data_IF_278175048757
#
_entry.id   IF_278175048757
#
_cell.length_a   1.000
_cell.length_b   1.000
_cell.length_c   1.000
_cell.angle_alpha   90.00
_cell.angle_beta   90.00
_cell.angle_gamma   90.00
#
_symmetry.space_group_name_H-M   'P 1'
#
loop_
_entity.id
_entity.type
_entity.pdbx_description
1 polymer ?
#
# COMPACT_ATOMS: atom_id res chain seq x y z
N UNK A 1 -14.74 -16.44 -25.09
CA UNK A 1 -14.97 -17.21 -25.65
C UNK A 1 -15.37 -18.99 -25.06
N UNK A 2 -13.57 -19.29 -24.38
CA UNK A 2 -13.42 -20.51 -23.41
C UNK A 2 -14.57 -20.48 -22.88
N UNK A 3 -15.02 -20.00 -21.92
CA UNK A 3 -16.03 -19.96 -21.10
C UNK A 3 -17.48 -20.18 -21.62
N UNK A 4 -18.03 -19.84 -22.96
CA UNK A 4 -18.94 -19.68 -23.59
C UNK A 4 -19.32 -20.93 -23.97
N UNK A 5 -17.84 -21.69 -24.62
CA UNK A 5 -17.82 -22.87 -24.93
C UNK A 5 -18.22 -24.02 -23.90
N UNK A 6 -17.50 -23.45 -22.71
CA UNK A 6 -17.31 -24.67 -21.75
C UNK A 6 -19.50 -24.82 -21.20
N UNK A 7 -19.57 -26.13 -21.08
CA UNK A 7 -21.33 -27.01 -20.65
C UNK A 7 -20.47 -27.53 -19.62
N UNK A 8 -20.98 -27.18 -18.76
CA UNK A 8 -20.82 -27.89 -17.10
C UNK A 8 -21.58 -29.00 -17.09
N UNK A 9 -22.75 -28.93 -18.16
CA UNK A 9 -23.78 -30.09 -17.30
C UNK A 9 -23.57 -31.49 -18.15
N UNK A 10 -23.17 -31.23 -19.30
CA UNK A 10 -22.72 -32.14 -20.17
C UNK A 10 -20.96 -32.73 -19.73
N UNK A 11 -20.22 -32.16 -18.93
CA UNK A 11 -19.31 -32.75 -18.39
C UNK A 11 -19.63 -34.85 -17.78
N UNK A 12 -18.14 -34.85 -17.74
CA UNK A 12 -18.49 -35.95 -16.77
C UNK A 12 -18.21 -35.58 -15.54
N UNK A 13 -17.94 -36.42 -14.04
CA UNK A 13 -18.10 -36.03 -12.93
C UNK A 13 -16.31 -35.42 -12.91
N UNK A 14 -15.57 -36.61 -12.90
CA UNK A 14 -14.14 -36.17 -12.90
C UNK A 14 -13.63 -34.90 -13.28
N UNK A 15 -14.61 -34.63 -15.32
CA UNK A 15 -13.96 -33.70 -15.80
C UNK A 15 -14.37 -32.37 -14.58
N UNK A 16 -15.63 -32.58 -14.27
CA UNK A 16 -16.34 -31.22 -13.27
C UNK A 16 -15.17 -30.87 -12.13
N UNK A 17 -14.61 -31.76 -11.26
CA UNK A 17 -13.72 -32.13 -10.41
C UNK A 17 -12.54 -31.07 -11.00
N UNK A 18 -11.88 -31.50 -12.08
CA UNK A 18 -10.61 -30.78 -12.61
C UNK A 18 -11.02 -29.48 -13.52
N UNK A 19 -12.01 -29.02 -13.11
CA UNK A 19 -12.47 -27.43 -13.75
C UNK A 19 -12.31 -26.31 -13.02
N UNK A 20 -11.42 -25.27 -13.29
CA UNK A 20 -10.52 -24.73 -12.50
C UNK A 20 -11.81 -23.22 -12.11
N UNK A 21 -11.50 -22.75 -10.71
CA UNK A 21 -12.36 -22.36 -10.53
C UNK A 21 -13.03 -21.00 -11.16
N UNK A 22 -11.82 -20.47 -11.66
CA UNK A 22 -12.38 -19.20 -12.42
C UNK A 22 -13.41 -19.59 -14.07
N UNK A 23 -13.20 -20.77 -14.35
CA UNK A 23 -14.15 -21.05 -15.25
C UNK A 23 -15.97 -21.30 -14.51
N UNK A 24 -15.57 -21.59 -13.42
CA UNK A 24 -17.09 -22.04 -12.53
C UNK A 24 -17.45 -20.79 -12.20
N UNK A 25 -16.92 -19.75 -12.30
CA UNK A 25 -17.38 -18.05 -11.92
C UNK A 25 -17.89 -17.49 -13.37
N UNK A 26 -17.50 -18.16 -14.25
CA UNK A 26 -17.68 -17.15 -15.08
C UNK A 26 -19.25 -17.89 -15.85
N UNK A 27 -19.47 -19.57 -15.35
CA UNK A 27 -20.80 -19.98 -15.73
C UNK A 27 -21.70 -19.80 -14.36
N UNK A 28 -21.43 -19.54 -13.38
CA UNK A 28 -22.30 -19.36 -12.19
C UNK A 28 -22.58 -18.07 -12.18
N UNK A 29 -22.05 -17.31 -13.18
CA UNK A 29 -21.94 -15.54 -13.65
C UNK A 29 -23.33 -15.01 -14.65
N UNK A 30 -23.34 -16.67 -15.38
CA UNK A 30 -24.40 -16.52 -16.47
C UNK A 30 -25.53 -16.74 -15.64
N UNK A 31 -25.45 -17.90 -15.32
CA UNK A 31 -26.67 -18.23 -14.46
C UNK A 31 -27.31 -17.23 -13.57
N UNK A 32 -26.40 -16.69 -13.06
CA UNK A 32 -27.07 -15.38 -12.04
C UNK A 32 -27.26 -14.80 -12.62
N UNK A 33 -27.07 -14.07 -13.87
CA UNK A 33 -27.92 -13.01 -14.73
C UNK A 33 -28.82 -13.51 -15.64
N UNK A 34 -29.59 -14.90 -16.24
CA UNK A 34 -30.07 -15.57 -16.52
C UNK A 34 -31.68 -15.23 -15.92
N UNK A 35 -31.01 -15.97 -14.13
CA UNK A 35 -31.91 -16.13 -12.98
C UNK A 35 -32.60 -14.66 -12.58
N UNK A 36 -31.83 -13.78 -12.55
CA UNK A 36 -32.15 -12.29 -12.33
C UNK A 36 -32.83 -11.67 -13.46
N UNK A 37 -32.94 -11.88 -14.79
CA UNK A 37 -33.18 -11.45 -15.83
C UNK A 37 -32.23 -10.22 -16.33
N UNK A 38 -31.07 -9.85 -15.86
CA UNK A 38 -30.69 -8.62 -16.25
C UNK A 38 -28.81 -9.12 -16.75
N UNK A 39 -28.84 -8.92 -18.20
CA UNK A 39 -27.52 -9.23 -18.35
C UNK A 39 -25.98 -8.20 -17.99
N UNK A 40 -26.49 -7.21 -16.74
CA UNK A 40 -25.05 -6.67 -16.85
C UNK A 40 -25.02 -6.92 -15.02
N UNK A 41 -25.84 -7.53 -14.41
CA UNK A 41 -26.17 -8.35 -12.96
C UNK A 41 -24.80 -8.75 -12.84
N UNK A 42 -24.35 -7.97 -11.38
CA UNK A 42 -22.92 -8.72 -10.82
C UNK A 42 -22.99 -8.76 -8.84
N UNK A 43 -22.45 -9.78 -8.46
CA UNK A 43 -22.53 -10.12 -6.86
C UNK A 43 -21.90 -9.05 -6.16
N UNK A 44 -22.34 -8.00 -6.41
CA UNK A 44 -21.74 -6.71 -5.39
C UNK A 44 -21.87 -6.61 -4.10
N UNK A 45 -23.03 -7.21 -3.66
CA UNK A 45 -23.72 -7.27 -2.30
C UNK A 45 -23.44 -8.18 -1.39
N UNK A 46 -23.42 -8.56 -0.43
CA UNK A 46 -23.42 -9.67 0.97
C UNK A 46 -24.63 -10.55 0.04
N UNK A 47 -25.72 -9.61 0.10
CA UNK A 47 -26.94 -10.49 -0.50
C UNK A 47 -27.07 -11.36 -1.96
N UNK A 48 -25.87 -10.79 -2.85
CA UNK A 48 -26.07 -11.26 -4.13
C UNK A 48 -25.42 -11.94 -4.02
N UNK A 49 -24.24 -11.71 -3.67
CA UNK A 49 -22.84 -12.92 -3.18
C UNK A 49 -23.45 -14.18 -2.94
N UNK A 50 -24.16 -14.07 -1.78
CA UNK A 50 -24.75 -15.43 -1.26
C UNK A 50 -25.70 -16.25 -2.31
N UNK A 51 -26.77 -15.27 -2.94
CA UNK A 51 -27.64 -16.07 -4.02
C UNK A 51 -26.35 -16.10 -5.32
N UNK A 52 -25.14 -15.84 -5.75
CA UNK A 52 -24.37 -16.19 -6.63
C UNK A 52 -23.74 -17.47 -6.12
N UNK A 53 -23.03 -17.53 -4.73
CA UNK A 53 -22.51 -19.00 -4.57
C UNK A 53 -23.69 -19.76 -4.59
N UNK A 54 -25.07 -19.68 -4.14
CA UNK A 54 -25.68 -20.97 -3.47
C UNK A 54 -25.78 -21.32 -5.26
N UNK A 55 -26.22 -20.52 -6.72
CA UNK A 55 -25.85 -21.01 -7.71
C UNK A 55 -24.92 -22.00 -8.05
N UNK A 56 -23.42 -21.19 -7.96
CA UNK A 56 -22.49 -21.54 -7.77
C UNK A 56 -22.25 -23.59 -7.37
N UNK A 57 -22.98 -23.67 -6.17
CA UNK A 57 -23.08 -24.66 -4.86
C UNK A 57 -23.66 -26.12 -5.39
N UNK A 58 -25.22 -25.14 -6.58
CA UNK A 58 -25.74 -26.29 -7.38
C UNK A 58 -25.38 -26.93 -8.41
N UNK A 59 -24.21 -26.80 -8.87
CA UNK A 59 -23.20 -26.95 -10.12
C UNK A 59 -22.87 -28.03 -9.58
N UNK A 60 -22.44 -28.38 -8.39
CA UNK A 60 -21.99 -29.76 -7.73
C UNK A 60 -22.49 -30.46 -7.89
N UNK A 61 -21.96 -31.94 -8.45
CA UNK A 61 -22.75 -33.50 -8.39
C UNK A 61 -22.01 -34.27 -7.76
N UNK A 62 -22.69 -34.92 -7.20
CA UNK A 62 -22.60 -36.40 -6.07
C UNK A 62 -21.61 -37.08 -7.06
N UNK A 63 -20.44 -37.63 -6.39
CA UNK A 63 -19.77 -38.87 -6.84
C UNK A 63 -20.40 -40.62 -6.75
N UNK A 64 -20.08 -41.46 -7.68
CA UNK A 64 -20.32 -42.71 -7.35
C UNK A 64 -20.36 -43.21 -6.11
N UNK A 65 -19.82 -42.85 -4.95
CA UNK A 65 -19.63 -43.41 -3.07
C UNK A 65 -20.76 -42.38 -2.94
N UNK A 66 -21.53 -41.55 -3.28
CA UNK A 66 -21.88 -40.48 -2.39
C UNK A 66 -21.43 -39.11 -1.74
N UNK A 67 -20.03 -39.14 -2.61
CA UNK A 67 -18.94 -38.07 -1.79
C UNK A 67 -18.97 -36.93 -2.27
N UNK A 68 -19.48 -35.54 -2.01
CA UNK A 68 -19.66 -34.80 -2.47
C UNK A 68 -17.74 -33.96 -2.99
N UNK A 69 -16.65 -34.65 -2.76
CA UNK A 69 -15.08 -34.33 -2.59
C UNK A 69 -14.83 -33.58 -3.85
N UNK A 70 -14.70 -32.29 -3.94
CA UNK A 70 -14.44 -31.24 -4.72
C UNK A 70 -13.97 -29.77 -4.55
N UNK A 71 -12.80 -30.36 -4.42
CA UNK A 71 -11.98 -29.23 -3.95
C UNK A 71 -11.76 -28.18 -4.69
N UNK A 72 -11.98 -27.86 -6.20
CA UNK A 72 -12.63 -26.86 -6.65
C UNK A 72 -13.22 -25.76 -6.41
N UNK A 73 -14.70 -26.80 -5.85
CA UNK A 73 -15.85 -25.65 -5.81
C UNK A 73 -15.19 -25.37 -4.12
N UNK A 74 -14.64 -26.20 -3.25
CA UNK A 74 -14.16 -25.65 -1.52
C UNK A 74 -13.21 -23.60 -2.04
N UNK A 75 -12.18 -24.16 -3.15
CA UNK A 75 -11.22 -23.19 -3.51
C UNK A 75 -12.32 -22.00 -3.80
N UNK A 76 -13.03 -22.32 -4.77
CA UNK A 76 -14.05 -21.39 -5.55
C UNK A 76 -14.91 -20.54 -4.36
N UNK A 77 -15.40 -21.25 -3.07
CA UNK A 77 -16.03 -20.69 -2.50
C UNK A 77 -14.72 -19.68 -1.11
N UNK A 78 -13.86 -20.39 -1.11
CA UNK A 78 -12.86 -19.58 -0.20
C UNK A 78 -11.76 -18.14 -0.93
N UNK A 79 -11.88 -18.42 -2.31
CA UNK A 79 -11.94 -17.59 -3.06
C UNK A 79 -12.69 -16.37 -3.22
N UNK A 80 -13.93 -16.49 -3.38
CA UNK A 80 -14.96 -16.18 -3.77
C UNK A 80 -14.94 -13.98 -3.14
N UNK A 81 -14.63 -14.28 -2.05
CA UNK A 81 -14.49 -12.58 -1.40
C UNK A 81 -13.68 -12.01 -1.89
N UNK A 82 -12.44 -12.50 -2.70
CA UNK A 82 -11.04 -11.89 -3.26
C UNK A 82 -11.55 -11.58 -4.25
N UNK A 83 -12.85 -12.46 -5.35
CA UNK A 83 -12.56 -12.86 -7.22
C UNK A 83 -14.06 -11.62 -6.87
N UNK A 84 -14.68 -11.49 -6.61
CA UNK A 84 -16.17 -11.25 -6.75
C UNK A 84 -16.38 -9.23 -6.62
N UNK A 85 -15.34 -8.87 -7.36
CA UNK A 85 -15.41 -7.31 -7.60
C UNK A 85 -15.01 -6.67 -8.96
N UNK A 86 -15.69 -6.23 -9.14
CA UNK A 86 -15.55 -5.19 -10.52
C UNK A 86 -13.66 -4.97 -10.80
N UNK A 87 -13.00 -4.73 -11.98
CA UNK A 87 -12.17 -4.29 -12.29
C UNK A 87 -12.31 -2.73 -12.04
N UNK A 88 -11.47 -2.38 -10.90
CA UNK A 88 -11.22 -0.54 -11.04
C UNK A 88 -9.85 -0.57 -10.90
N UNK A 89 -9.89 0.69 -11.04
CA UNK A 89 -8.16 1.16 -11.30
C UNK A 89 -8.00 1.64 -9.99
N UNK A 90 -6.87 1.25 -8.83
CA UNK A 90 -7.18 1.59 -7.69
C UNK A 90 -6.84 3.76 -7.40
N UNK A 91 -7.24 3.94 -6.10
CA UNK A 91 -6.89 5.21 -6.24
C UNK A 91 -5.71 5.65 -6.18
N UNK A 92 -4.73 5.27 -5.38
CA UNK A 92 -2.82 5.37 -5.95
C UNK A 92 -2.54 5.94 -7.41
N UNK A 93 -3.20 4.81 -7.63
CA UNK A 93 -2.61 4.40 -9.54
C UNK A 93 -3.38 5.78 -10.01
N UNK A 94 -4.88 5.77 -9.97
CA UNK A 94 -4.88 7.45 -10.81
C UNK A 94 -4.65 8.47 -10.27
N UNK A 95 -4.25 8.86 -9.00
CA UNK A 95 -3.69 9.95 -8.44
C UNK A 95 -2.34 10.31 -9.06
N UNK A 96 -1.51 9.26 -9.77
CA UNK A 96 -0.31 9.26 -10.59
C UNK A 96 -0.27 9.41 -11.91
N UNK A 97 -1.27 8.82 -12.16
CA UNK A 97 -1.88 9.23 -13.37
C UNK A 97 -2.34 10.45 -14.09
N UNK A 98 -2.93 11.54 -12.87
CA UNK A 98 -3.44 12.56 -12.70
C UNK A 98 -2.09 13.64 -12.60
N UNK A 99 -0.94 13.05 -12.39
CA UNK A 99 -0.02 14.02 -11.84
C UNK A 99 0.70 14.74 -13.11
N UNK A 100 0.97 16.22 -12.97
CA UNK A 100 1.56 17.36 -14.03
C UNK A 100 2.24 16.80 -14.70
N UNK A 101 3.62 15.48 -14.53
CA UNK A 101 4.74 14.98 -15.09
C UNK A 101 3.88 13.96 -16.30
N UNK A 102 2.87 13.35 -15.69
CA UNK A 102 2.20 12.69 -16.80
C UNK A 102 1.58 13.95 -18.11
N UNK A 103 1.31 14.94 -18.43
CA UNK A 103 0.60 15.97 -18.87
C UNK A 103 1.16 16.02 -20.28
N UNK A 104 0.20 16.20 -21.43
CA UNK A 104 0.95 16.16 -23.03
C UNK A 104 1.97 17.63 -22.76
N UNK A 105 1.86 18.54 -21.84
CA UNK A 105 2.99 19.58 -21.73
C UNK A 105 3.94 19.76 -21.29
N UNK A 106 3.71 18.44 -20.64
CA UNK A 106 4.98 17.96 -19.66
C UNK A 106 6.21 17.63 -20.26
N UNK A 107 7.43 18.31 -19.81
CA UNK A 107 8.75 18.02 -20.70
C UNK A 107 9.63 16.82 -19.67
N UNK A 108 8.95 16.38 -18.40
CA UNK A 108 9.57 15.43 -17.56
C UNK A 108 10.12 14.10 -19.01
N UNK A 109 11.10 13.98 -18.54
CA UNK A 109 11.94 13.08 -19.24
C UNK A 109 12.70 11.92 -18.61
N UNK A 110 11.99 11.73 -17.42
CA UNK A 110 12.17 10.88 -16.54
C UNK A 110 11.50 8.96 -16.67
N UNK A 111 12.33 8.13 -16.88
CA UNK A 111 11.54 6.72 -17.21
C UNK A 111 10.27 6.25 -16.83
N UNK A 112 10.15 6.30 -15.30
CA UNK A 112 8.80 6.36 -14.38
C UNK A 112 7.59 7.12 -15.10
N UNK A 113 7.25 8.22 -15.61
CA UNK A 113 6.67 9.12 -15.71
C UNK A 113 6.81 8.86 -17.18
N UNK A 114 7.62 8.89 -18.59
CA UNK A 114 7.26 8.34 -19.34
C UNK A 114 6.03 6.88 -19.45
N UNK A 115 6.75 5.74 -18.76
CA UNK A 115 5.75 5.19 -18.83
C UNK A 115 4.51 4.93 -18.26
N UNK A 116 4.26 6.10 -17.20
CA UNK A 116 2.94 6.52 -17.06
C UNK A 116 2.20 7.37 -17.76
N UNK A 117 2.93 8.00 -18.33
CA UNK A 117 1.99 9.04 -19.69
C UNK A 117 1.51 7.82 -20.58
N UNK A 118 2.36 6.81 -21.00
CA UNK A 118 2.01 5.76 -22.08
C UNK A 118 0.82 5.22 -21.44
N UNK A 119 1.26 4.52 -20.26
CA UNK A 119 -0.35 4.00 -19.30
C UNK A 119 -1.06 5.02 -19.31
N UNK A 120 -1.43 5.92 -19.03
CA UNK A 120 -2.68 6.62 -19.11
C UNK A 120 -3.27 6.63 -20.26
N UNK A 121 -2.96 7.21 -21.49
CA UNK A 121 -3.10 6.83 -22.74
C UNK A 121 -3.91 5.23 -23.20
N UNK A 122 -3.22 4.46 -22.46
CA UNK A 122 -3.81 3.01 -22.77
C UNK A 122 -5.56 2.93 -21.65
N UNK A 123 -5.03 3.51 -20.17
CA UNK A 123 -6.30 3.89 -19.46
C UNK A 123 -7.34 4.49 -20.05
N UNK A 124 -7.30 5.45 -20.65
CA UNK A 124 -7.92 6.39 -20.87
C UNK A 124 -8.73 5.64 -22.20
N UNK A 125 -8.16 5.23 -23.20
CA UNK A 125 -8.98 4.20 -24.37
C UNK A 125 -9.91 3.21 -23.63
N UNK A 126 -9.07 2.39 -22.77
CA UNK A 126 -9.53 1.23 -22.56
C UNK A 126 -10.03 1.08 -21.14
N UNK A 127 -10.21 2.15 -20.58
CA UNK A 127 -11.06 2.14 -18.96
C UNK A 127 -10.31 1.29 -17.54
N UNK A 128 -9.13 0.41 -18.01
CA UNK A 128 -8.99 -0.38 -17.17
C UNK A 128 -7.33 -0.27 -17.24
N UNK A 129 -6.69 -0.87 -16.18
CA UNK A 129 -5.46 -1.39 -16.40
C UNK A 129 -4.85 -2.11 -17.63
N UNK A 130 -3.48 -2.44 -17.93
CA UNK A 130 -3.41 -3.74 -18.77
C UNK A 130 -2.90 -4.54 -18.06
N UNK A 131 -3.52 -5.81 -18.20
CA UNK A 131 -3.24 -7.04 -17.34
C UNK A 131 -2.28 -7.53 -16.82
N UNK A 132 -1.44 -8.40 -16.13
CA UNK A 132 -0.60 -8.27 -15.16
C UNK A 132 -0.40 -10.28 -15.96
N UNK A 133 -1.08 -10.40 -16.56
CA UNK A 133 -1.02 -12.27 -17.17
C UNK A 133 -0.44 -13.34 -16.00
N UNK A 134 -0.74 -12.34 -14.57
CA UNK A 134 -0.71 -13.73 -13.35
C UNK A 134 -1.62 -14.30 -12.52
N UNK A 135 -1.60 -15.23 -12.47
CA UNK A 135 -3.17 -16.20 -12.17
C UNK A 135 -2.76 -17.09 -10.77
N UNK A 136 -3.60 -16.92 -9.96
CA UNK A 136 -3.25 -18.01 -8.83
C UNK A 136 -3.34 -19.24 -9.02
N UNK A 137 -2.61 -19.99 -8.34
CA UNK A 137 -2.84 -21.76 -8.27
C UNK A 137 -4.14 -21.95 -8.11
N UNK A 138 -4.84 -22.89 -8.71
CA UNK A 138 -5.98 -23.17 -8.54
C UNK A 138 -6.42 -25.17 -9.66
N UNK A 139 -7.36 -25.94 -7.98
CA UNK A 139 -7.22 -27.10 -8.52
C UNK A 139 -7.73 -27.12 -10.43
N UNK A 140 -7.04 -27.55 -11.12
CA UNK A 140 -7.51 -28.10 -12.31
C UNK A 140 -6.51 -28.95 -13.21
N UNK A 141 -7.44 -29.50 -14.53
CA UNK A 141 -6.53 -30.70 -15.61
C UNK A 141 -5.29 -29.43 -15.84
N UNK A 142 -4.16 -29.85 -15.75
CA UNK A 142 -3.22 -29.89 -16.66
C UNK A 142 -3.72 -28.54 -18.05
N UNK A 143 -4.60 -28.92 -19.10
CA UNK A 143 -5.08 -28.65 -20.49
C UNK A 143 -5.82 -27.43 -20.19
N UNK A 144 -6.94 -27.69 -19.05
CA UNK A 144 -7.85 -26.19 -19.20
C UNK A 144 -6.43 -24.97 -17.84
N UNK A 145 -6.10 -25.37 -17.50
CA UNK A 145 -5.19 -24.56 -16.58
C UNK A 145 -3.84 -24.12 -17.47
N UNK A 146 -3.21 -24.54 -18.19
CA UNK A 146 -2.41 -23.94 -19.50
C UNK A 146 -2.68 -23.37 -20.70
N UNK A 147 -4.00 -24.06 -20.77
CA UNK A 147 -4.93 -22.54 -21.89
C UNK A 147 -5.41 -21.48 -21.51
N UNK A 148 -5.85 -21.44 -20.23
CA UNK A 148 -6.37 -20.04 -18.97
C UNK A 148 -4.82 -19.44 -18.98
N UNK A 149 -3.88 -19.79 -18.28
CA UNK A 149 -2.82 -19.16 -18.33
C UNK A 149 -2.11 -18.72 -19.68
N UNK A 150 -2.32 -19.39 -20.47
CA UNK A 150 -1.90 -18.72 -22.12
C UNK A 150 -2.77 -17.20 -22.39
N UNK A 151 -3.87 -17.47 -22.13
CA UNK A 151 -4.85 -16.57 -22.37
C UNK A 151 -4.75 -15.28 -22.03
N UNK A 152 -4.02 -15.51 -20.15
CA UNK A 152 -4.17 -14.38 -19.70
C UNK A 152 -2.35 -13.59 -19.79
N UNK A 153 -1.39 -14.69 -20.45
CA UNK A 153 -0.26 -14.19 -20.91
C UNK A 153 -0.15 -13.31 -22.11
N UNK A 154 -0.93 -14.28 -23.26
CA UNK A 154 -1.02 -13.60 -24.55
C UNK A 154 -1.88 -11.73 -24.57
N UNK A 155 -2.62 -12.00 -24.20
CA UNK A 155 -3.52 -10.74 -23.52
C UNK A 155 -2.19 -9.81 -22.25
N UNK A 156 -1.36 -9.82 -21.73
CA UNK A 156 -0.68 -8.84 -20.49
C UNK A 156 0.29 -8.94 -21.87
N UNK A 157 0.80 -9.25 -22.50
CA UNK A 157 1.96 -8.93 -24.16
C UNK A 157 1.36 -7.92 -24.71
N UNK A 158 -0.11 -8.14 -25.29
CA UNK A 158 -0.13 -7.97 -26.26
C UNK A 158 -0.49 -6.54 -25.49
N UNK A 159 -1.16 -6.17 -24.40
CA UNK A 159 -1.45 -4.88 -23.51
C UNK A 159 -0.27 -3.66 -23.34
N UNK A 160 0.68 -4.62 -22.80
CA UNK A 160 1.80 -4.27 -22.62
C UNK A 160 2.90 -3.35 -24.05
N UNK A 161 2.52 -4.11 -25.16
CA UNK A 161 2.71 -3.58 -26.28
C UNK A 161 2.18 -2.78 -26.66
N UNK A 162 0.72 -2.63 -26.21
CA UNK A 162 0.43 -1.12 -26.85
C UNK A 162 0.78 0.33 -25.76
N UNK A 163 0.87 0.28 -24.73
CA UNK A 163 1.62 0.71 -23.73
C UNK A 163 2.72 1.02 -23.95
N UNK A 164 3.76 0.17 -24.70
CA UNK A 164 5.11 0.42 -25.33
C UNK A 164 4.69 1.45 -26.36
N UNK A 165 3.74 1.29 -27.15
CA UNK A 165 3.86 2.12 -28.12
C UNK A 165 3.10 3.63 -27.67
N UNK A 166 2.57 3.67 -26.96
CA UNK A 166 2.11 4.99 -26.25
C UNK A 166 3.62 5.76 -25.81
N UNK A 167 3.97 4.77 -24.91
CA UNK A 167 5.30 5.41 -24.70
C UNK A 167 6.43 5.90 -25.43
N UNK A 168 6.60 5.22 -26.46
CA UNK A 168 7.57 5.83 -27.73
C UNK A 168 7.29 7.03 -28.58
N UNK A 169 5.93 7.23 -28.49
CA UNK A 169 4.80 7.87 -29.06
C UNK A 169 5.56 9.40 -28.11
N UNK A 170 5.31 9.26 -26.90
CA UNK A 170 5.53 10.29 -25.81
C UNK A 170 7.22 10.32 -25.49
N UNK A 171 7.84 9.74 -25.57
CA UNK A 171 9.19 9.53 -25.94
C UNK A 171 9.69 10.74 -27.28
N UNK A 172 9.12 10.53 -28.60
CA UNK A 172 9.34 10.95 -29.47
C UNK A 172 8.38 13.01 -29.46
N UNK A 173 7.35 13.07 -28.85
CA UNK A 173 6.99 14.27 -28.25
C UNK A 173 7.87 14.89 -27.17
N UNK A 174 8.11 14.39 -26.98
CA UNK A 174 9.41 15.19 -25.56
C UNK A 174 10.82 15.20 -25.95
N UNK A 175 10.77 14.77 -26.88
CA UNK A 175 12.42 15.05 -27.77
C UNK A 175 13.59 14.19 -27.60
N UNK A 176 13.37 12.65 -26.98
CA UNK A 176 13.88 11.77 -26.49
C UNK A 176 13.58 10.22 -27.04
N UNK A 177 14.23 9.35 -27.58
CA UNK A 177 13.91 7.76 -28.28
C UNK A 177 14.67 7.48 -27.88
N UNK A 178 13.97 5.82 -27.70
CA UNK A 178 14.62 5.06 -27.06
C UNK A 178 15.13 4.60 -26.11
N UNK A 179 14.36 5.32 -24.91
CA UNK A 179 14.79 5.33 -23.88
C UNK A 179 14.54 4.33 -22.38
N UNK A 180 13.11 3.70 -22.78
CA UNK A 180 12.24 2.38 -22.35
C UNK A 180 12.41 1.64 -22.96
N UNK A 181 12.87 0.64 -22.71
CA UNK A 181 13.21 -0.96 -23.33
C UNK A 181 11.52 -1.20 -22.94
N UNK A 182 10.95 -2.34 -24.17
CA UNK A 182 10.02 -3.15 -24.38
C UNK A 182 10.01 -4.00 -22.66
N UNK A 183 11.13 -4.54 -22.23
CA UNK A 183 11.10 -5.40 -21.35
C UNK A 183 10.51 -4.43 -20.19
N UNK A 184 11.07 -3.54 -20.07
CA UNK A 184 11.18 -2.46 -18.98
C UNK A 184 9.48 -2.32 -19.03
N UNK A 185 8.96 -1.64 -20.14
CA UNK A 185 8.04 -1.35 -20.00
C UNK A 185 6.67 -2.77 -19.89
N UNK A 186 7.18 -3.79 -20.09
CA UNK A 186 6.39 -5.48 -19.57
C UNK A 186 6.59 -5.24 -18.30
N UNK A 187 7.68 -5.46 -17.63
CA UNK A 187 7.79 -5.29 -16.06
C UNK A 187 6.97 -4.15 -15.62
N UNK A 188 6.80 -3.11 -16.07
CA UNK A 188 5.90 -2.31 -15.53
C UNK A 188 4.29 -2.47 -16.09
N UNK A 189 4.01 -2.93 -16.61
CA UNK A 189 2.86 -3.25 -17.16
C UNK A 189 2.24 -4.24 -16.02
N UNK A 190 2.94 -5.01 -15.96
CA UNK A 190 3.28 -6.51 -14.90
C UNK A 190 2.27 -5.70 -13.74
N UNK A 191 3.03 -4.70 -12.96
CA UNK A 191 2.77 -4.12 -11.72
C UNK A 191 2.05 -3.03 -11.65
N UNK A 192 1.52 -2.78 -12.86
CA UNK A 192 0.56 -1.48 -12.97
C UNK A 192 -0.10 -1.32 -11.68
N UNK A 193 -0.71 -1.97 -11.23
CA UNK A 193 -1.80 -2.15 -10.44
C UNK A 193 -0.91 -1.61 -8.98
N UNK A 194 0.21 -1.88 -8.89
CA UNK A 194 1.20 -2.01 -7.37
C UNK A 194 2.47 -0.62 -7.57
N UNK A 195 2.49 0.12 -8.69
CA UNK A 195 3.19 1.26 -8.75
C UNK A 195 2.60 2.39 -7.87
N UNK A 196 3.93 2.92 -7.52
CA UNK A 196 3.64 4.13 -5.83
C UNK A 196 4.49 5.43 -6.52
N UNK A 197 3.87 6.13 -5.73
CA UNK A 197 5.10 7.69 -5.80
C UNK A 197 5.20 7.65 -4.26
N UNK A 198 6.20 8.66 -3.98
CA UNK A 198 6.39 8.88 -2.62
C UNK A 198 7.12 10.31 -3.15
N UNK A 199 6.24 11.49 -2.18
CA UNK A 199 6.73 12.62 -2.15
C UNK A 199 7.63 13.47 -0.86
N UNK A 200 8.83 13.03 -0.49
CA UNK A 200 9.30 13.94 0.80
C UNK A 200 8.55 15.42 0.68
N UNK A 201 8.76 15.90 1.86
CA UNK A 201 8.49 17.09 2.54
C UNK A 201 10.05 17.94 2.82
N UNK A 202 9.55 19.39 2.81
CA UNK A 202 11.19 20.03 2.93
C UNK A 202 11.66 19.58 4.55
N UNK A 203 12.82 19.53 4.80
CA UNK A 203 13.09 19.05 6.19
C UNK A 203 12.57 20.37 6.83
N UNK A 204 12.59 19.89 8.18
CA UNK A 204 12.04 21.37 8.86
C UNK A 204 10.76 22.25 8.62
N UNK A 205 9.63 21.57 7.68
CA UNK A 205 8.76 22.30 7.51
C UNK A 205 7.83 22.46 8.57
N UNK A 206 7.47 23.90 9.00
CA UNK A 206 6.56 24.44 9.89
C UNK A 206 5.25 24.08 10.12
N UNK A 207 4.77 24.00 9.10
CA UNK A 207 3.23 23.29 9.04
C UNK A 207 2.70 22.05 8.90
N UNK A 208 3.91 21.16 8.73
CA UNK A 208 3.84 19.47 8.98
C UNK A 208 4.41 19.16 10.45
N UNK A 209 5.30 20.04 10.85
CA UNK A 209 5.43 20.06 12.65
C UNK A 209 4.46 20.92 13.07
N UNK A 210 3.60 21.76 12.93
CA UNK A 210 2.17 22.50 13.66
C UNK A 210 1.31 21.22 13.30
N UNK A 211 0.94 20.39 12.17
CA UNK A 211 -0.06 19.65 12.19
C UNK A 211 0.23 18.24 12.93
N UNK A 212 1.64 18.09 13.24
CA UNK A 212 2.03 16.86 14.77
C UNK A 212 1.96 17.31 15.98
N UNK A 213 2.33 18.63 16.16
CA UNK A 213 2.08 19.48 17.12
C UNK A 213 0.63 19.63 17.96
N UNK A 214 -0.17 19.66 17.20
CA UNK A 214 -1.48 19.80 17.23
C UNK A 214 -2.44 18.22 17.41
N UNK A 215 -2.14 17.19 17.21
CA UNK A 215 -2.55 15.94 17.50
C UNK A 215 -1.66 15.55 19.13
N UNK A 216 -1.05 16.06 19.31
CA UNK A 216 -0.75 16.00 20.94
C UNK A 216 -2.05 16.30 21.83
N UNK A 217 -2.43 17.48 21.26
CA UNK A 217 -3.52 17.87 21.79
C UNK A 217 -5.01 17.31 22.01
N UNK A 218 -4.97 15.92 20.78
CA UNK A 218 -5.89 15.28 20.48
C UNK A 218 -6.10 14.10 21.07
N UNK A 219 -4.60 13.77 22.01
CA UNK A 219 -4.64 12.48 22.21
C UNK A 219 -4.86 11.99 24.09
N UNK A 220 -6.03 11.10 24.16
CA UNK A 220 -6.53 10.53 25.19
C UNK A 220 -5.43 10.49 26.17
N UNK A 221 -6.33 10.94 27.47
CA UNK A 221 -5.48 11.35 28.89
C UNK A 221 -5.81 9.43 29.68
N UNK A 222 -6.39 8.77 28.42
CA UNK A 222 -6.24 7.24 29.28
C UNK A 222 -5.07 6.45 28.69
N UNK A 223 -4.25 6.50 27.92
CA UNK A 223 -3.37 5.47 27.60
C UNK A 223 -2.20 6.09 28.62
N UNK A 224 -1.55 5.07 29.46
CA UNK A 224 -0.61 5.50 30.30
C UNK A 224 0.76 5.76 29.86
N UNK A 225 0.41 5.24 28.82
CA UNK A 225 1.85 5.24 27.93
C UNK A 225 2.06 6.46 27.19
N UNK A 226 3.34 6.86 26.64
CA UNK A 226 3.41 8.52 26.19
C UNK A 226 3.87 8.52 24.66
N UNK A 227 3.24 8.90 24.27
CA UNK A 227 2.48 9.22 22.92
C UNK A 227 4.12 9.19 21.61
N UNK A 228 4.12 8.50 20.76
CA UNK A 228 5.39 9.38 20.06
C UNK A 228 5.63 10.21 19.28
N UNK A 229 4.55 11.15 19.24
CA UNK A 229 4.37 12.55 18.76
C UNK A 229 5.00 13.19 19.90
N UNK A 230 4.86 13.03 21.70
CA UNK A 230 5.42 13.50 22.17
C UNK A 230 7.20 12.95 22.34
N UNK A 231 7.86 11.90 22.23
CA UNK A 231 8.39 11.61 22.39
C UNK A 231 9.69 12.42 21.28
N UNK A 232 8.90 12.45 19.80
CA UNK A 232 9.62 13.67 18.57
C UNK A 232 9.62 15.03 19.46
N UNK A 233 8.89 15.70 20.11
CA UNK A 233 8.48 17.12 20.34
C UNK A 233 9.75 16.75 21.35
N UNK A 234 10.14 15.74 22.23
CA UNK A 234 10.83 16.00 23.72
C UNK A 234 12.44 15.67 23.12
N UNK A 235 12.27 15.15 21.92
CA UNK A 235 14.22 14.89 21.35
C UNK A 235 14.61 16.50 20.68
N UNK A 236 13.00 17.04 19.64
CA UNK A 236 13.34 18.35 19.44
C UNK A 236 13.87 19.68 20.54
N UNK A 237 13.24 19.38 22.03
CA UNK A 237 13.80 19.93 23.03
C UNK A 237 15.19 19.41 23.33
N UNK A 238 15.82 18.49 23.67
CA UNK A 238 16.73 18.12 24.19
C UNK A 238 17.84 18.24 23.29
N UNK A 239 17.22 18.72 21.76
CA UNK A 239 17.92 19.00 20.83
C UNK A 239 18.58 20.64 20.85
N UNK A 240 17.46 21.27 21.10
CA UNK A 240 17.37 22.85 21.17
C UNK A 240 18.66 22.90 22.81
N UNK A 241 18.38 21.82 23.92
CA UNK A 241 19.24 22.05 24.79
C UNK A 241 20.39 22.03 24.43
N UNK A 242 20.63 20.64 23.63
CA UNK A 242 22.20 21.10 23.45
C UNK A 242 22.62 22.45 22.80
N UNK A 243 22.15 22.93 21.77
CA UNK A 243 22.54 24.40 21.57
C UNK A 243 22.65 25.37 22.21
N UNK A 244 22.24 25.28 22.98
CA UNK A 244 22.12 26.74 24.07
C UNK A 244 22.67 26.47 25.36
N UNK A 245 22.91 25.24 25.57
CA UNK A 245 23.78 24.58 27.10
C UNK A 245 25.17 24.09 26.66
N UNK A 246 25.13 23.92 25.05
CA UNK A 246 26.47 22.83 24.72
C UNK A 246 26.76 21.66 25.68
N UNK A 247 25.49 21.13 25.97
CA UNK A 247 25.50 19.01 26.52
C UNK A 247 24.06 18.90 26.63
N UNK A 248 23.52 17.45 26.11
CA UNK A 248 22.70 17.63 26.55
C UNK A 248 21.70 17.38 28.02
N UNK A 249 20.66 16.98 28.14
CA UNK A 249 19.93 16.72 29.40
C UNK A 249 20.68 15.92 29.95
N UNK A 250 20.97 15.64 31.53
CA UNK A 250 21.52 14.54 32.01
C UNK A 250 22.79 13.87 31.70
N UNK A 251 23.63 14.88 31.60
CA UNK A 251 24.81 14.56 31.36
C UNK A 251 25.60 15.39 32.08
N UNK A 252 27.08 15.57 32.11
CA UNK A 252 28.42 16.20 33.32
C UNK A 252 27.67 16.34 34.25
N UNK A 253 27.28 15.42 35.17
CA UNK A 253 27.14 15.19 36.80
C UNK A 253 25.74 16.19 37.00
N UNK A 254 24.93 16.84 35.96
CA UNK A 254 24.06 17.95 36.68
C UNK A 254 22.69 17.11 37.14
N UNK A 255 22.03 16.99 38.24
CA UNK A 255 21.49 16.29 38.63
C UNK A 255 20.12 16.58 37.60
N UNK A 256 19.41 15.22 37.48
CA UNK A 256 18.25 15.12 36.57
C UNK A 256 17.01 16.33 36.96
N UNK A 257 16.46 16.36 38.03
CA UNK A 257 15.73 17.24 38.22
C UNK A 257 15.81 18.79 38.30
N UNK A 258 17.34 19.07 38.04
CA UNK A 258 17.42 20.44 37.31
C UNK A 258 17.31 20.69 35.94
N UNK A 259 17.82 19.57 35.18
CA UNK A 259 17.58 19.95 33.32
C UNK A 259 16.72 19.36 33.18
N UNK A 260 15.52 18.29 33.84
CA UNK A 260 14.60 18.54 34.14
C UNK A 260 13.66 19.75 33.88
N UNK A 261 13.69 20.92 34.79
CA UNK A 261 13.17 22.02 34.74
C UNK A 261 13.29 23.18 33.19
N UNK A 262 15.08 22.62 33.30
CA UNK A 262 15.10 23.55 32.22
C UNK A 262 15.06 22.67 30.82
N UNK A 263 14.56 21.40 30.38
CA UNK A 263 13.86 21.18 29.84
C UNK A 263 12.20 21.56 29.27
N UNK A 264 11.86 21.39 30.33
CA UNK A 264 10.59 21.86 30.30
C UNK A 264 10.51 23.26 29.66
N UNK A 265 11.23 23.85 30.37
CA UNK A 265 11.23 25.44 29.52
C UNK A 265 11.53 25.46 28.06
N UNK A 266 12.06 24.85 27.81
CA UNK A 266 12.83 24.67 25.99
C UNK A 266 11.52 23.62 25.37
N UNK A 267 10.43 22.60 25.94
CA UNK A 267 9.50 21.98 25.59
C UNK A 267 8.63 23.58 25.46
N UNK A 268 7.93 23.96 25.96
CA UNK A 268 6.98 25.53 26.42
C UNK A 268 7.42 26.03 25.00
N UNK A 269 8.99 27.00 25.19
CA UNK A 269 9.33 27.84 24.55
C UNK A 269 9.05 27.38 22.60
N UNK A 270 9.36 25.91 22.24
CA UNK A 270 9.19 25.02 21.11
C UNK A 270 7.48 25.29 20.88
N UNK A 271 6.59 25.09 21.72
CA UNK A 271 5.10 24.86 21.26
C UNK A 271 4.69 26.52 21.15
N UNK A 272 5.06 27.58 22.17
CA UNK A 272 4.81 28.84 22.13
C UNK A 272 5.16 29.15 20.40
N UNK A 273 6.43 29.15 19.91
CA UNK A 273 6.89 29.57 19.34
C UNK A 273 6.04 28.64 17.69
N UNK A 274 5.70 27.68 18.28
CA UNK A 274 5.03 26.72 16.46
C UNK A 274 3.61 27.49 16.27
N UNK A 275 3.31 28.47 16.59
CA UNK A 275 2.08 29.27 16.76
C UNK A 275 0.76 28.43 16.38
N UNK A 276 0.67 27.17 17.28
CA UNK A 276 -0.66 26.56 17.57
C UNK A 276 -1.84 26.87 18.33
N UNK A 277 -3.01 26.86 17.72
CA UNK A 277 -4.04 27.46 18.23
C UNK A 277 -4.24 27.46 20.03
N UNK A 278 -3.90 26.44 20.19
CA UNK A 278 -4.13 26.47 21.78
C UNK A 278 -3.01 25.43 22.54
N UNK A 279 -2.08 26.30 22.05
CA UNK A 279 -0.61 25.91 23.27
C UNK A 279 -0.66 25.35 24.42
N UNK A 280 -1.55 25.81 25.37
CA UNK A 280 -1.93 25.37 27.13
C UNK A 280 -2.23 23.72 26.98
N UNK A 281 -3.46 23.58 25.88
CA UNK A 281 -3.99 22.52 26.57
C UNK A 281 -2.32 21.36 25.67
N UNK A 282 -1.68 21.34 24.83
CA UNK A 282 -0.33 20.61 24.33
C UNK A 282 0.38 20.57 25.66
N UNK A 283 0.59 21.66 26.26
CA UNK A 283 1.82 21.48 27.24
C UNK A 283 0.99 20.34 28.23
N UNK A 284 -0.13 21.45 28.63
CA UNK A 284 -0.80 19.61 29.90
C UNK A 284 -0.84 18.28 29.10
N UNK A 285 -0.82 18.10 27.71
CA UNK A 285 -0.70 17.05 27.70
C UNK A 285 0.57 16.23 27.25
N UNK A 286 1.60 16.71 27.57
CA UNK A 286 3.35 16.61 27.98
C UNK A 286 3.66 16.03 29.43
N UNK A 287 3.73 14.63 29.15
CA UNK A 287 3.91 14.16 30.54
C UNK A 287 5.05 14.75 31.36
N UNK A 288 5.00 14.86 32.75
CA UNK A 288 6.36 15.41 33.60
C UNK A 288 7.46 14.46 33.97
N UNK A 289 7.37 12.58 34.06
CA UNK A 289 7.59 12.11 33.61
C UNK A 289 8.74 11.18 32.22
N UNK A 290 8.02 12.14 31.32
CA UNK A 290 8.07 11.79 30.20
C UNK A 290 9.83 12.87 29.34
N UNK A 291 9.12 14.12 30.75
CA UNK A 291 10.70 14.87 30.34
C UNK A 291 11.88 14.54 31.44
N UNK A 292 11.35 14.00 32.83
CA UNK A 292 12.23 13.37 33.60
C UNK A 292 13.14 12.08 33.04
N UNK A 293 12.74 11.80 32.66
CA UNK A 293 12.97 9.95 31.48
C UNK A 293 14.13 10.40 30.60
N UNK A 294 13.93 11.70 29.90
CA UNK A 294 14.88 12.26 28.39
C UNK A 294 16.15 12.87 29.33
N UNK A 295 16.04 13.00 30.14
CA UNK A 295 17.08 13.84 31.73
C UNK A 295 17.60 11.94 31.98
N UNK A 296 16.98 11.56 32.66
CA UNK A 296 17.49 9.70 32.73
C UNK A 296 17.94 9.02 31.72
N UNK A 297 17.91 9.50 29.93
CA UNK A 297 18.50 9.00 29.30
C UNK A 297 19.55 9.47 29.54
N UNK A 298 19.97 10.37 29.40
CA UNK A 298 21.46 11.17 29.64
C UNK A 298 22.23 11.14 28.28
N UNK A 299 21.52 11.05 26.91
CA UNK A 299 22.15 10.94 25.41
C UNK A 299 22.81 9.46 25.50
N UNK A 300 22.37 8.56 26.76
CA UNK A 300 23.25 7.45 26.33
C UNK A 300 22.31 6.39 25.19
N UNK A 301 23.54 5.58 24.17
CA UNK A 301 23.25 5.12 23.16
C UNK A 301 23.34 3.56 23.59
N UNK A 302 22.14 2.55 23.60
CA UNK A 302 21.60 1.35 24.25
C UNK A 302 22.15 0.65 22.87
N UNK A 303 22.90 -0.68 22.94
CA UNK A 303 22.97 -1.07 22.07
C UNK A 303 21.95 -1.65 21.61
N UNK A 304 21.06 -2.24 22.36
CA UNK A 304 19.33 -3.43 21.86
C UNK A 304 19.37 -2.43 21.02
N UNK A 305 19.02 -1.00 20.99
CA UNK A 305 17.89 -0.11 20.47
C UNK A 305 18.80 0.07 19.35
N UNK A 306 19.67 0.60 18.97
CA UNK A 306 20.78 1.01 17.98
C UNK A 306 20.85 -0.25 16.85
N UNK A 307 20.53 -0.84 17.54
CA UNK A 307 21.02 -2.09 16.52
C UNK A 307 19.59 -2.78 15.71
N UNK A 308 18.48 -2.65 16.29
CA UNK A 308 16.69 -2.40 15.87
C UNK A 308 17.12 -1.55 14.94
N UNK A 309 17.12 -0.56 15.51
CA UNK A 309 17.21 0.97 14.38
C UNK A 309 18.17 0.55 13.60
N UNK A 310 19.28 0.13 13.28
CA UNK A 310 20.07 -0.56 12.29
C UNK A 310 19.41 -1.01 11.59
N UNK A 311 18.74 -2.42 11.81
CA UNK A 311 18.12 -3.14 11.20
C UNK A 311 16.95 -2.34 10.31
N UNK A 312 16.39 -1.44 10.70
CA UNK A 312 15.11 -0.66 9.77
C UNK A 312 15.79 0.22 9.14
N UNK A 313 16.88 1.30 9.06
CA UNK A 313 17.54 1.62 8.32
C UNK A 313 18.22 1.04 7.15
N UNK A 314 18.74 -0.09 7.21
CA UNK A 314 19.33 -1.02 6.46
C UNK A 314 18.50 -1.78 5.28
N UNK A 315 17.57 -1.88 5.62
CA UNK A 315 16.12 -2.49 5.34
C UNK A 315 16.09 -1.08 4.36
N UNK A 316 15.50 -0.17 4.84
CA UNK A 316 15.00 1.33 4.19
C UNK A 316 16.05 1.47 2.73
N UNK A 317 17.48 1.86 3.51
CA UNK A 317 18.48 1.91 2.07
C UNK A 317 18.84 0.35 1.38
N UNK A 318 18.09 -0.43 1.38
CA UNK A 318 17.92 -1.25 -0.04
C UNK A 318 16.40 -0.87 -0.55
N UNK A 319 15.66 -0.74 -0.07
CA UNK A 319 14.24 -0.14 -0.92
C UNK A 319 14.98 0.79 -1.82
N UNK A 320 15.38 1.72 -1.21
CA UNK A 320 15.90 3.03 -2.30
C UNK A 320 17.02 2.93 -2.98
N UNK A 321 17.88 1.63 -2.59
CA UNK A 321 18.90 1.63 -3.99
C UNK A 321 18.05 0.58 -4.69
N UNK A 322 17.41 -0.49 -4.70
CA UNK A 322 17.00 -1.15 -5.47
C UNK A 322 15.95 -1.01 -6.27
N UNK A 323 14.90 0.56 -5.87
CA UNK A 323 13.54 1.19 -6.05
C UNK A 323 12.84 -0.06 -5.98
N UNK A 324 12.58 -1.19 -5.31
CA UNK A 324 11.65 -2.17 -4.69
C UNK A 324 11.01 -1.27 -3.24
N UNK A 325 9.98 -2.18 -3.20
CA UNK A 325 9.02 -1.94 -2.06
C UNK A 325 8.93 -0.73 -2.07
N UNK A 326 8.26 -0.17 -1.01
CA UNK A 326 7.36 1.17 -0.72
C UNK A 326 8.33 1.49 0.68
N UNK A 327 9.01 2.59 0.79
CA UNK A 327 9.98 3.06 1.80
C UNK A 327 8.99 3.67 3.07
N UNK A 328 9.37 3.97 4.21
CA UNK A 328 9.09 4.41 5.43
C UNK A 328 8.17 5.84 4.36
N UNK A 329 7.18 6.37 5.04
CA UNK A 329 6.65 8.28 4.51
C UNK A 329 7.33 8.66 5.86
N UNK A 330 8.74 9.47 5.36
CA UNK A 330 9.39 10.89 6.10
C UNK A 330 9.22 10.29 7.72
N UNK A 331 9.83 10.42 8.47
CA UNK A 331 10.33 10.03 10.28
C UNK A 331 9.34 8.98 10.89
N UNK A 332 10.13 8.43 11.18
CA UNK A 332 9.97 6.69 12.10
C UNK A 332 10.36 7.35 13.55
N UNK A 333 9.36 7.50 14.64
CA UNK A 333 9.83 7.00 15.74
C UNK A 333 9.29 5.68 16.52
N UNK A 334 9.96 5.22 17.42
CA UNK A 334 10.34 3.83 17.54
C UNK A 334 10.43 4.16 19.61
N UNK A 335 9.38 4.13 20.09
CA UNK A 335 9.77 3.50 21.69
C UNK A 335 9.94 2.68 22.14
N UNK A 336 11.08 2.09 22.87
CA UNK A 336 11.96 0.97 23.27
C UNK A 336 10.92 0.38 24.47
N UNK A 337 10.48 1.23 25.34
CA UNK A 337 9.38 1.36 26.66
C UNK A 337 8.55 0.06 26.31
N UNK A 338 7.34 0.63 25.27
CA UNK A 338 6.36 -0.03 24.90
C UNK A 338 6.32 -0.87 23.45
N UNK A 339 7.63 -1.08 23.22
CA UNK A 339 7.95 -1.47 21.50
C UNK A 339 6.87 -1.28 20.44
N UNK A 340 6.52 -0.01 20.69
CA UNK A 340 5.63 0.40 19.56
C UNK A 340 6.33 1.38 18.68
N UNK A 341 6.03 1.44 17.50
CA UNK A 341 6.28 2.97 16.48
C UNK A 341 5.57 3.04 15.84
N UNK A 342 5.70 4.65 15.52
CA UNK A 342 5.03 5.28 14.40
C UNK A 342 5.77 6.07 13.26
N UNK A 343 5.00 6.11 12.14
CA UNK A 343 5.50 6.95 11.37
C UNK A 343 4.56 8.22 10.80
N UNK A 344 5.79 9.31 10.47
CA UNK A 344 4.84 10.58 10.30
C UNK A 344 5.26 11.31 9.62
N UNK A 345 4.24 12.12 8.45
CA UNK A 345 4.88 12.87 7.66
C UNK A 345 5.21 14.37 7.74
N UNK A 346 6.40 15.05 8.55
CA UNK A 346 6.68 15.93 8.80
C UNK A 346 7.59 17.21 8.28
#
# INVERSE_FOLDING_TARGET
EMAAETDVDSMTIEDLRHTPYIMLYLVALRRYREEIGDNDAFPDTYAKRKHFLEILWKMRREGESGSLDAENFNEAKAAAARSMHRTEIPHHVKNILMDSNCDDTSKCVQPFWLICTGLRRFVNKHGVLPLSGTLPDMTSDTKRYTQITAIFHEKAISDAAEVFKYTQEVEKERGVANMISEDLCYRFCKNANGIRLQRGTDRDSPKAFQDLISSIANSSEDDSSVSPEVWFLLLRAADKFHREKGRYPGTNGVPCTIDALDLKQRVVSIITASRVENPESIISQVPQNAIAEICRYGAGELHVIASLIGGIVAQEVIKLATNQYVPLDNTFIYDGHTQRSAVFRL
#
